data_IF_939647949766
#
_entry.id   IF_939647949766
#
_cell.length_a   1.000
_cell.length_b   1.000
_cell.length_c   1.000
_cell.angle_alpha   90.00
_cell.angle_beta   90.00
_cell.angle_gamma   90.00
#
_symmetry.space_group_name_H-M   'P 1'
#
loop_
_entity.id
_entity.type
_entity.pdbx_description
1 polymer ?
#
# COMPACT_ATOMS: atom_id res chain seq x y z
N UNK A 1 0.69 -2.45 -1.62
CA UNK A 1 0.16 -1.77 -0.49
C UNK A 1 0.00 -0.27 -1.02
N UNK A 2 -1.19 0.21 -1.06
CA UNK A 2 -1.15 2.12 -0.96
C UNK A 2 -1.27 2.38 -0.35
N UNK A 3 -0.34 3.73 -0.19
CA UNK A 3 -0.04 4.76 0.72
C UNK A 3 -0.57 6.04 -0.13
N UNK A 4 -1.42 6.93 1.23
CA UNK A 4 -1.61 8.27 0.87
C UNK A 4 0.20 8.97 1.45
N UNK A 5 0.47 10.18 0.15
CA UNK A 5 1.20 10.83 0.64
C UNK A 5 0.60 12.34 1.00
N UNK A 6 0.56 12.69 1.71
CA UNK A 6 0.09 14.71 1.94
C UNK A 6 1.61 15.26 2.44
N UNK A 7 2.24 16.29 1.53
CA UNK A 7 3.02 16.87 1.41
C UNK A 7 3.17 17.96 0.45
N UNK A 8 2.95 19.55 0.67
CA UNK A 8 3.34 20.33 -0.04
C UNK A 8 4.85 20.46 -0.85
N UNK A 9 5.47 19.88 -0.24
CA UNK A 9 7.03 20.34 -1.12
C UNK A 9 7.07 19.17 -2.34
N UNK A 10 6.88 19.68 -3.19
CA UNK A 10 6.93 19.28 -4.27
C UNK A 10 8.00 18.13 -4.81
N UNK A 11 8.99 18.66 -4.30
CA UNK A 11 10.76 18.28 -4.70
C UNK A 11 10.79 17.15 -3.41
N UNK A 12 10.23 16.99 -2.28
CA UNK A 12 10.45 15.77 -1.43
C UNK A 12 9.43 14.79 -1.68
N UNK A 13 8.27 15.84 -2.16
CA UNK A 13 7.42 14.30 -2.10
C UNK A 13 7.72 13.59 -3.77
N UNK A 14 7.95 14.01 -4.55
CA UNK A 14 8.50 13.10 -5.55
C UNK A 14 9.46 12.17 -5.33
N UNK A 15 10.39 12.48 -4.34
CA UNK A 15 11.75 11.69 -3.96
C UNK A 15 11.29 10.22 -3.09
N UNK A 16 10.14 10.98 -2.23
CA UNK A 16 9.20 9.72 -1.36
C UNK A 16 8.83 8.64 -2.30
N UNK A 17 7.86 9.61 -3.14
CA UNK A 17 6.94 8.64 -4.33
C UNK A 17 7.53 7.72 -4.88
N UNK A 18 9.08 8.18 -5.60
CA UNK A 18 9.84 7.83 -6.51
C UNK A 18 10.30 5.84 -6.01
N UNK A 19 10.83 6.57 -4.44
CA UNK A 19 11.36 5.32 -3.39
C UNK A 19 10.31 4.25 -3.18
N UNK A 20 8.62 4.78 -2.54
CA UNK A 20 8.40 3.50 -2.33
C UNK A 20 7.43 3.30 -3.30
N UNK A 21 7.13 3.75 -4.42
CA UNK A 21 6.92 2.89 -6.08
C UNK A 21 8.04 2.08 -6.36
N UNK A 22 9.40 2.43 -5.89
CA UNK A 22 10.29 1.21 -6.35
C UNK A 22 10.41 0.24 -5.30
N UNK A 23 9.82 0.38 -4.04
CA UNK A 23 9.86 -0.17 -3.18
C UNK A 23 8.62 -1.60 -3.45
N UNK A 24 7.70 -1.23 -4.27
CA UNK A 24 6.30 -1.65 -5.00
C UNK A 24 5.02 -0.99 -4.24
N UNK A 25 4.94 -0.03 -3.25
CA UNK A 25 3.89 0.33 -3.29
C UNK A 25 3.25 1.33 -4.41
N UNK A 26 1.81 1.78 -4.44
CA UNK A 26 1.35 2.46 -5.12
C UNK A 26 0.93 4.10 -4.30
N UNK A 27 1.32 5.21 -5.03
CA UNK A 27 1.05 6.21 -3.95
C UNK A 27 0.13 6.89 -4.58
N UNK A 28 -0.41 7.82 -3.80
CA UNK A 28 -1.64 8.54 -3.92
C UNK A 28 -0.89 9.96 -3.50
N UNK A 29 -0.78 10.84 -4.34
CA UNK A 29 -0.05 12.23 -3.42
C UNK A 29 -1.21 13.05 -3.83
N UNK A 30 -0.87 14.35 -2.84
CA UNK A 30 -1.57 15.53 -2.15
C UNK A 30 -1.23 16.29 -1.75
N UNK A 31 -0.81 17.98 -2.18
CA UNK A 31 -0.20 18.78 -1.77
C UNK A 31 -0.71 19.79 -1.05
N UNK A 32 -1.97 19.82 -0.53
CA UNK A 32 -3.11 20.54 0.02
C UNK A 32 -4.02 19.50 1.15
N UNK A 33 -3.90 20.33 2.06
CA UNK A 33 -4.87 19.35 3.42
C UNK A 33 -6.42 19.37 3.42
N UNK A 34 -6.51 20.46 2.46
CA UNK A 34 -8.43 20.24 1.97
C UNK A 34 -8.33 19.13 1.10
N UNK A 35 -7.30 19.03 0.00
CA UNK A 35 -7.58 18.27 -1.00
C UNK A 35 -7.53 16.90 -0.13
N UNK A 36 -6.39 16.50 0.74
CA UNK A 36 -6.32 15.58 1.49
C UNK A 36 -7.32 15.14 2.52
N UNK A 37 -7.92 16.09 3.30
CA UNK A 37 -9.22 15.96 4.13
C UNK A 37 -10.27 15.26 3.23
N UNK A 38 -10.80 16.03 2.14
CA UNK A 38 -11.85 15.33 1.28
C UNK A 38 -11.50 13.71 0.43
N UNK A 39 -10.39 13.57 0.05
CA UNK A 39 -9.53 12.76 -0.62
C UNK A 39 -10.07 11.65 0.48
N UNK A 40 -9.36 11.69 1.51
CA UNK A 40 -9.12 10.79 2.71
C UNK A 40 -10.78 10.10 3.56
N UNK A 41 -11.78 10.70 3.05
CA UNK A 41 -12.99 10.35 3.53
C UNK A 41 -13.01 8.96 2.97
N UNK A 42 -12.93 8.85 1.24
CA UNK A 42 -13.48 7.46 0.78
C UNK A 42 -12.01 6.77 0.36
N UNK A 43 -10.97 7.37 0.70
CA UNK A 43 -9.81 6.54 -0.04
C UNK A 43 -9.59 5.01 0.91
N UNK A 44 -9.27 4.01 0.69
CA UNK A 44 -8.66 3.28 1.67
C UNK A 44 -7.41 2.61 1.04
N UNK A 45 -6.37 3.51 1.32
CA UNK A 45 -4.86 3.56 1.69
C UNK A 45 -4.79 2.59 2.83
N UNK A 46 -3.68 2.27 2.94
CA UNK A 46 -2.58 1.13 3.69
C UNK A 46 -2.36 1.59 4.71
N UNK A 47 -1.55 3.01 4.47
CA UNK A 47 -1.01 3.80 5.36
C UNK A 47 -0.95 5.07 4.82
N UNK A 48 -1.18 6.40 5.79
CA UNK A 48 -0.89 7.93 5.47
C UNK A 48 0.58 8.15 5.60
N UNK A 49 1.29 9.06 4.81
CA UNK A 49 2.19 9.43 5.52
C UNK A 49 1.80 10.91 5.22
N UNK A 50 2.12 12.03 6.55
CA UNK A 50 1.49 13.20 5.76
C UNK A 50 2.19 14.34 6.97
N UNK A 51 2.30 15.17 6.04
CA UNK A 51 3.00 16.65 6.73
C UNK A 51 2.49 17.13 7.40
N UNK A 52 2.77 18.11 8.90
CA UNK A 52 2.45 18.76 9.59
C UNK A 52 1.92 19.60 8.97
N UNK A 53 2.81 20.76 8.71
CA UNK A 53 2.58 22.12 8.07
C UNK A 53 2.16 21.80 6.20
N UNK A 54 1.09 21.57 6.33
CA UNK A 54 0.29 21.98 5.30
C UNK A 54 -0.58 23.43 4.96
N UNK A 55 -0.42 23.83 3.86
CA UNK A 55 -1.17 24.31 3.48
C UNK A 55 -2.93 24.06 3.66
N UNK A 56 -3.19 24.98 3.96
CA UNK A 56 -4.98 24.80 4.19
C UNK A 56 -5.49 24.75 5.48
N UNK A 57 -5.34 23.15 5.37
CA UNK A 57 -5.69 22.56 7.08
C UNK A 57 -4.00 21.67 7.02
N UNK A 58 -3.72 22.10 8.54
CA UNK A 58 -2.65 21.77 9.10
C UNK A 58 -2.68 19.58 9.65
N UNK A 59 -1.64 18.93 9.39
CA UNK A 59 -1.99 17.66 9.49
C UNK A 59 -2.03 17.26 10.69
N UNK A 60 -2.46 18.02 11.47
CA UNK A 60 -2.63 17.60 13.08
C UNK A 60 -4.15 17.66 13.12
N UNK A 61 -4.33 18.66 12.63
CA UNK A 61 -6.25 18.90 12.50
C UNK A 61 -6.60 17.74 11.81
N UNK A 62 -5.98 17.30 10.92
CA UNK A 62 -6.38 16.11 9.84
C UNK A 62 -6.27 15.13 10.46
N UNK A 63 -5.06 14.41 11.04
CA UNK A 63 -4.94 13.52 12.07
C UNK A 63 -5.68 13.30 13.12
N UNK A 64 -6.49 14.09 14.36
CA UNK A 64 -7.54 14.62 14.71
C UNK A 64 -8.75 14.24 14.04
N UNK A 65 -9.04 14.61 13.16
CA UNK A 65 -10.50 14.53 12.00
C UNK A 65 -10.22 12.59 11.81
N UNK A 66 -9.54 12.25 11.40
CA UNK A 66 -9.21 10.94 11.02
C UNK A 66 -9.37 9.79 12.30
N UNK A 67 -8.66 10.48 13.47
CA UNK A 67 -9.48 9.46 14.88
C UNK A 67 -10.61 9.85 15.02
N UNK A 68 -10.90 11.12 15.19
CA UNK A 68 -12.57 11.20 15.76
C UNK A 68 -13.70 10.55 14.69
N UNK A 69 -13.41 10.33 13.53
CA UNK A 69 -14.12 9.36 12.66
C UNK A 69 -14.18 7.94 13.15
N UNK A 70 -13.04 7.25 13.57
CA UNK A 70 -12.38 6.17 14.01
C UNK A 70 -11.09 5.39 13.28
N UNK A 71 -10.81 6.00 12.06
CA UNK A 71 -10.03 5.59 11.10
C UNK A 71 -8.79 5.16 11.86
N UNK A 72 -8.49 4.04 12.13
CA UNK A 72 -7.31 3.13 12.35
C UNK A 72 -6.18 2.88 11.50
N UNK A 73 -6.32 3.21 10.15
CA UNK A 73 -4.97 3.49 9.50
C UNK A 73 -3.82 3.65 10.03
N UNK A 74 -2.62 3.25 9.68
CA UNK A 74 -1.24 4.06 10.55
C UNK A 74 -0.97 5.25 10.04
N UNK A 75 -0.29 6.24 10.71
CA UNK A 75 -0.27 7.30 10.40
C UNK A 75 1.61 7.46 10.86
N UNK A 76 2.30 8.19 9.80
CA UNK A 76 3.53 8.48 9.81
C UNK A 76 3.60 9.99 9.98
N UNK A 77 3.64 11.11 10.56
CA UNK A 77 3.71 12.28 10.76
C UNK A 77 4.95 12.97 10.21
N UNK A 78 5.07 13.38 9.33
CA UNK A 78 6.53 13.95 9.04
C UNK A 78 6.86 15.97 9.48
N UNK A 79 7.99 16.15 10.34
CA UNK A 79 7.44 17.08 10.78
C UNK A 79 8.92 17.76 10.81
N UNK A 80 9.20 18.83 10.36
CA UNK A 80 10.55 20.10 11.19
C UNK A 80 10.63 20.41 12.33
N UNK A 81 10.08 20.04 13.10
CA UNK A 81 10.10 20.22 14.79
C UNK A 81 10.74 18.83 15.59
N UNK A 82 12.10 19.23 15.90
CA UNK A 82 12.77 18.56 17.02
C UNK A 82 12.54 18.61 18.39
N UNK A 83 11.56 19.02 18.72
CA UNK A 83 11.32 19.55 19.92
C UNK A 83 10.38 18.27 20.92
N UNK A 84 10.78 17.85 22.05
CA UNK A 84 10.17 16.56 22.32
C UNK A 84 8.74 16.98 22.41
N UNK A 85 8.10 17.72 22.98
CA UNK A 85 6.62 18.58 23.16
C UNK A 85 6.00 18.58 21.82
N UNK A 86 6.55 18.83 20.87
CA UNK A 86 5.83 18.24 19.61
C UNK A 86 5.44 17.08 19.38
N UNK A 87 6.76 16.42 19.45
CA UNK A 87 6.65 14.61 18.77
C UNK A 87 5.42 14.61 20.22
N UNK A 88 5.16 14.84 21.33
CA UNK A 88 4.01 14.22 22.27
C UNK A 88 3.14 14.60 21.89
N UNK A 89 2.57 15.65 21.25
CA UNK A 89 1.56 16.14 20.52
C UNK A 89 1.23 15.36 19.62
N UNK A 90 1.87 14.87 18.42
CA UNK A 90 1.78 14.10 17.64
C UNK A 90 1.06 12.66 17.75
N UNK A 91 2.11 12.30 19.15
CA UNK A 91 1.79 11.12 19.42
C UNK A 91 0.22 10.89 20.16
N UNK A 92 0.21 12.19 20.54
CA UNK A 92 -1.04 12.20 21.76
C UNK A 92 -2.30 12.37 21.12
N UNK A 93 -2.07 12.82 19.37
CA UNK A 93 -2.78 13.32 18.60
C UNK A 93 -3.32 11.60 18.06
N UNK A 94 -2.93 10.64 18.40
CA UNK A 94 -3.16 9.38 17.29
C UNK A 94 -2.03 9.25 16.29
N UNK A 95 -1.18 9.80 16.30
CA UNK A 95 -0.13 9.29 14.93
C UNK A 95 0.63 7.76 15.84
N UNK A 96 0.58 6.79 14.57
CA UNK A 96 1.76 5.96 15.12
C UNK A 96 2.92 6.10 15.06
N UNK A 97 3.42 6.81 14.56
CA UNK A 97 5.09 7.17 14.07
C UNK A 97 5.19 8.37 13.84
N UNK A 98 6.70 8.81 13.91
CA UNK A 98 6.91 10.15 13.45
C UNK A 98 7.96 10.59 12.75
N UNK A 99 8.80 11.30 11.68
CA UNK A 99 9.65 11.34 11.55
C UNK A 99 10.52 12.77 10.78
N UNK A 100 11.57 13.15 11.40
CA UNK A 100 11.89 14.47 11.36
C UNK A 100 12.70 15.44 10.25
N UNK A 101 12.06 15.93 9.56
CA UNK A 101 13.07 16.43 8.30
C UNK A 101 14.11 17.29 8.74
N UNK A 102 15.16 17.39 8.09
CA UNK A 102 15.56 16.31 6.81
C UNK A 102 15.45 14.69 7.42
N UNK A 103 15.54 14.08 6.74
CA UNK A 103 15.46 12.16 6.90
C UNK A 103 16.09 11.68 5.67
N UNK A 104 16.84 10.59 5.99
CA UNK A 104 17.10 9.47 4.94
C UNK A 104 16.11 8.76 4.27
N UNK A 105 15.85 8.52 3.25
CA UNK A 105 14.72 7.79 2.63
C UNK A 105 14.54 6.47 3.19
N UNK A 106 15.89 5.66 3.58
CA UNK A 106 16.04 4.28 3.95
C UNK A 106 16.05 4.34 5.44
N UNK A 107 15.05 5.25 6.00
CA UNK A 107 14.85 5.47 7.33
C UNK A 107 13.15 5.21 7.37
N UNK A 108 12.54 6.32 6.31
CA UNK A 108 11.14 6.53 5.88
C UNK A 108 10.54 5.16 5.46
N UNK A 109 11.76 3.99 4.59
CA UNK A 109 10.87 2.95 3.92
C UNK A 109 10.94 1.76 5.13
N UNK A 110 12.20 1.96 6.08
CA UNK A 110 12.04 1.22 7.67
C UNK A 110 10.67 1.21 8.23
N UNK A 111 10.37 2.57 8.49
CA UNK A 111 9.10 2.67 9.14
C UNK A 111 7.86 2.27 8.61
N UNK A 112 7.50 2.91 7.16
CA UNK A 112 6.49 2.14 6.21
C UNK A 112 6.27 1.02 6.59
N UNK A 113 7.39 0.07 6.55
CA UNK A 113 7.38 -1.69 6.19
C UNK A 113 7.21 -2.04 8.03
N UNK A 114 7.63 -1.47 8.57
CA UNK A 114 7.25 -1.63 10.53
C UNK A 114 5.98 -1.29 10.73
N UNK A 115 5.31 -0.12 10.13
CA UNK A 115 3.45 -0.01 10.14
C UNK A 115 2.80 -0.77 9.62
N UNK A 116 3.18 -1.47 8.09
CA UNK A 116 2.29 -2.00 7.38
C UNK A 116 2.43 -3.63 8.15
N UNK A 117 3.70 -3.92 8.76
CA UNK A 117 3.67 -5.34 9.33
C UNK A 117 2.84 -5.35 10.42
N UNK A 118 2.48 -3.95 11.25
CA UNK A 118 1.67 -4.03 12.55
C UNK A 118 0.57 -4.10 12.42
N UNK A 119 -0.31 -3.97 11.00
CA UNK A 119 -1.41 -4.14 11.37
C UNK A 119 -2.14 -5.42 12.10
N UNK A 120 -2.79 -5.27 13.24
CA UNK A 120 -4.10 -6.09 13.95
C UNK A 120 -4.90 -6.75 13.14
N UNK A 121 -4.71 -7.32 11.91
CA UNK A 121 -5.57 -8.40 11.59
C UNK A 121 -5.75 -9.99 12.15
N UNK A 122 -6.32 -10.41 13.26
CA UNK A 122 -5.99 -11.78 13.60
C UNK A 122 -6.18 -12.49 12.62
N UNK A 123 -6.33 -12.67 11.65
CA UNK A 123 -6.73 -13.73 10.45
C UNK A 123 -5.36 -13.07 9.37
N UNK A 124 -4.66 -14.24 9.81
CA UNK A 124 -3.78 -14.77 8.26
C UNK A 124 -2.83 -13.30 7.70
N UNK A 125 -1.78 -13.49 8.90
CA UNK A 125 -0.37 -12.30 7.67
C UNK A 125 -0.08 -13.54 6.50
N UNK A 126 -0.29 -15.21 6.69
CA UNK A 126 0.14 -15.28 5.53
C UNK A 126 -0.88 -16.61 5.14
N UNK A 127 -1.06 -16.44 3.57
CA UNK A 127 -2.26 -16.54 2.70
C UNK A 127 -1.39 -17.90 1.88
N UNK A 128 -1.98 -18.88 2.05
CA UNK A 128 -1.85 -20.35 1.55
C UNK A 128 -2.43 -20.30 0.11
N UNK A 129 -1.77 -20.45 -1.25
CA UNK A 129 -2.20 -20.68 -2.44
C UNK A 129 -1.99 -21.53 -2.71
N UNK A 130 -2.40 -23.05 -3.16
CA UNK A 130 -1.92 -24.31 -3.44
C UNK A 130 -0.78 -24.38 -2.45
N UNK A 131 0.28 -24.75 -2.90
CA UNK A 131 1.50 -25.09 -2.35
C UNK A 131 2.12 -23.69 -1.75
N UNK A 132 2.14 -22.64 -1.98
CA UNK A 132 2.66 -21.39 -1.79
C UNK A 132 2.27 -20.60 -0.82
N UNK A 133 2.80 -19.80 -0.01
CA UNK A 133 2.94 -19.26 1.28
C UNK A 133 3.26 -18.15 0.77
N UNK A 134 2.07 -16.92 1.13
CA UNK A 134 2.45 -15.13 0.81
C UNK A 134 2.26 -14.89 2.37
N UNK A 135 3.18 -14.29 2.74
CA UNK A 135 3.22 -13.38 3.59
C UNK A 135 3.14 -11.30 3.64
N UNK A 136 1.94 -11.05 3.38
CA UNK A 136 1.30 -9.89 2.49
C UNK A 136 2.17 -8.71 3.69
N UNK A 137 2.59 -8.85 5.14
CA UNK A 137 3.30 -8.05 5.83
C UNK A 137 4.98 -7.97 4.99
N UNK A 138 5.74 -9.03 4.60
CA UNK A 138 6.24 -9.00 4.49
C UNK A 138 6.95 -8.75 2.43
N UNK A 139 5.73 -9.00 1.85
CA UNK A 139 5.51 -9.34 0.38
C UNK A 139 6.33 -10.08 0.14
N UNK A 140 6.46 -11.39 0.63
CA UNK A 140 7.63 -12.67 0.69
C UNK A 140 6.38 -13.40 0.18
N UNK A 141 6.49 -13.98 -0.99
CA UNK A 141 6.17 -15.25 -1.58
C UNK A 141 7.17 -16.96 -1.55
N UNK A 142 6.67 -17.81 -0.75
CA UNK A 142 7.42 -19.11 -0.52
C UNK A 142 6.96 -19.85 -0.64
N UNK A 143 7.93 -21.00 -1.46
CA UNK A 143 7.41 -22.52 -2.00
C UNK A 143 7.89 -23.42 -0.90
N UNK A 144 7.56 -24.31 -0.40
CA UNK A 144 8.50 -25.03 0.79
C UNK A 144 9.69 -24.65 1.70
N UNK A 145 9.58 -23.14 1.44
CA UNK A 145 10.33 -22.22 2.64
C UNK A 145 11.69 -21.81 1.94
N UNK A 146 11.45 -21.82 0.20
CA UNK A 146 12.27 -21.61 -0.87
C UNK A 146 11.50 -19.94 -1.28
N UNK A 147 12.49 -18.98 -1.05
CA UNK A 147 12.03 -17.62 -1.60
C UNK A 147 11.58 -17.74 -3.26
N UNK A 148 10.44 -17.38 -3.52
CA UNK A 148 10.11 -16.73 -5.35
C UNK A 148 10.09 -15.73 -5.51
N UNK A 149 10.88 -15.20 -6.30
CA UNK A 149 10.93 -13.82 -6.36
C UNK A 149 9.93 -13.57 -7.82
N UNK A 150 9.14 -12.85 -7.36
CA UNK A 150 8.14 -12.33 -8.43
C UNK A 150 8.56 -10.56 -8.99
N UNK A 151 8.58 -10.24 -10.06
CA UNK A 151 8.58 -8.60 -10.44
C UNK A 151 7.09 -7.68 -9.57
N UNK A 152 7.82 -6.74 -9.28
CA UNK A 152 7.07 -6.14 -8.60
C UNK A 152 6.16 -5.53 -9.02
N UNK A 153 5.39 -5.27 -9.85
CA UNK A 153 4.39 -5.20 -10.36
C UNK A 153 3.40 -6.38 -10.64
N UNK A 154 4.22 -7.74 -10.69
CA UNK A 154 3.76 -9.20 -10.75
C UNK A 154 3.03 -9.41 -9.32
N UNK A 155 4.22 -9.44 -8.00
CA UNK A 155 3.70 -9.11 -7.26
C UNK A 155 2.52 -8.69 -6.57
N UNK A 156 2.34 -7.25 -6.56
CA UNK A 156 1.03 -6.31 -6.37
C UNK A 156 0.04 -7.07 -6.80
N UNK A 157 -0.20 -6.75 -8.71
CA UNK A 157 -1.29 -8.09 -9.20
C UNK A 157 -1.81 -9.24 -7.70
N UNK A 158 -0.59 -10.56 -7.70
CA UNK A 158 -1.03 -11.40 -6.88
C UNK A 158 -1.00 -10.91 -5.83
N UNK A 159 -0.57 -10.18 -5.05
CA UNK A 159 -1.11 -9.73 -3.44
C UNK A 159 -2.53 -9.41 -3.99
N UNK A 160 -2.97 -8.54 -5.10
CA UNK A 160 -4.61 -8.11 -4.37
C UNK A 160 -5.24 -9.57 -5.00
N UNK A 161 -4.97 -10.78 -5.74
CA UNK A 161 -5.54 -11.48 -5.90
C UNK A 161 -5.39 -12.20 -4.84
N UNK A 162 -4.84 -12.50 -4.15
CA UNK A 162 -4.80 -13.43 -3.03
C UNK A 162 -5.85 -12.95 -1.81
N UNK A 163 -5.25 -11.45 -1.15
CA UNK A 163 -6.50 -10.78 -0.67
C UNK A 163 -7.87 -11.21 -0.83
N UNK A 164 -8.04 -10.98 -2.56
CA UNK A 164 -9.57 -11.28 -3.03
C UNK A 164 -10.14 -13.00 -2.35
N UNK A 165 -9.03 -13.57 -2.06
CA UNK A 165 -9.62 -14.75 -1.97
C UNK A 165 -10.51 -15.44 -2.61
N UNK A 166 -9.46 -15.73 -3.75
CA UNK A 166 -11.07 -16.81 -4.95
C UNK A 166 -11.97 -15.45 -5.55
N UNK A 167 -12.67 -14.44 -4.51
CA UNK A 167 -13.22 -13.65 -5.22
C UNK A 167 -12.58 -12.92 -6.87
N UNK A 168 -13.76 -12.78 -7.55
CA UNK A 168 -13.54 -11.98 -8.67
C UNK A 168 -12.73 -10.17 -8.49
N UNK A 169 -11.40 -9.75 -8.92
CA UNK A 169 -11.35 -8.55 -9.00
C UNK A 169 -10.82 -7.88 -10.21
N UNK A 170 -11.81 -6.58 -9.84
CA UNK A 170 -12.17 -6.34 -11.84
C UNK A 170 -10.22 -5.38 -12.32
N UNK A 171 -10.71 -5.15 -13.40
CA UNK A 171 -9.35 -4.62 -14.21
C UNK A 171 -8.98 -3.59 -13.59
N UNK A 172 -10.00 -2.70 -13.01
CA UNK A 172 -9.98 -0.86 -12.43
C UNK A 172 -9.24 -1.26 -10.68
N UNK A 173 -9.74 -2.18 -10.17
CA UNK A 173 -9.11 -2.52 -8.58
C UNK A 173 -7.81 -3.23 -8.90
N UNK A 174 -7.60 -3.98 -9.78
CA UNK A 174 -5.48 -3.88 -9.94
C UNK A 174 -4.91 -3.02 -10.07
N UNK A 175 -5.73 -2.02 -11.41
CA UNK A 175 -4.45 -0.80 -11.50
C UNK A 175 -4.65 -0.19 -10.32
N UNK A 176 -5.80 0.70 -9.83
CA UNK A 176 -5.61 1.14 -8.60
C UNK A 176 -4.85 0.47 -7.66
N UNK A 177 -4.65 -0.76 -6.97
CA UNK A 177 -3.92 -1.52 -6.38
C UNK A 177 -2.51 -1.35 -6.98
N UNK A 178 -2.19 -1.13 -8.05
CA UNK A 178 -0.88 -1.42 -9.00
C UNK A 178 -0.04 -0.27 -8.96
N UNK A 179 -1.22 0.70 -9.32
CA UNK A 179 -0.42 2.17 -9.73
C UNK A 179 -1.17 3.29 -9.28
N UNK A 180 -2.12 3.30 -8.24
CA UNK A 180 -2.63 4.43 -7.14
C UNK A 180 -4.19 5.36 -7.95
N UNK A 181 -4.40 5.72 -7.48
CA UNK A 181 -5.77 5.93 -7.64
C UNK A 181 -6.02 7.20 -8.80
N UNK A 182 -6.59 6.95 -10.21
CA UNK A 182 -6.58 7.96 -11.30
C UNK A 182 -5.56 7.47 -11.78
N UNK A 183 -4.49 6.35 -11.75
CA UNK A 183 -3.64 6.24 -12.92
C UNK A 183 -4.13 6.40 -13.99
N UNK A 184 -3.30 6.96 -14.98
CA UNK A 184 -3.71 7.22 -16.70
C UNK A 184 -2.75 6.08 -17.27
N UNK A 185 -2.92 4.46 -16.56
CA UNK A 185 -2.42 3.34 -17.02
C UNK A 185 -3.60 2.74 -18.09
N UNK A 186 -3.61 2.45 -19.30
CA UNK A 186 -4.44 1.38 -20.35
C UNK A 186 -4.50 -0.10 -19.59
N UNK A 187 -5.99 -0.37 -19.41
CA UNK A 187 -6.29 -1.87 -18.90
C UNK A 187 -5.46 -2.53 -20.18
N UNK A 188 -4.85 -3.12 -20.42
CA UNK A 188 -3.60 -4.11 -21.42
C UNK A 188 -2.80 -3.95 -20.54
N UNK A 189 -2.31 -2.68 -19.87
CA UNK A 189 -1.22 -3.37 -18.86
C UNK A 189 -1.26 -4.56 -18.04
N UNK A 190 -2.30 -4.56 -17.38
CA UNK A 190 -3.16 -5.20 -16.20
C UNK A 190 -2.72 -6.70 -17.44
N UNK A 191 -3.33 -7.03 -18.16
CA UNK A 191 -3.37 -8.24 -19.05
C UNK A 191 -2.06 -8.50 -18.88
N UNK A 192 -1.00 -8.14 -19.65
CA UNK A 192 0.54 -8.06 -19.84
C UNK A 192 0.96 -8.59 -17.90
N UNK A 193 0.61 -8.32 -17.00
CA UNK A 193 1.16 -8.18 -15.69
C UNK A 193 0.60 -10.21 -15.06
N UNK A 194 -1.15 -10.44 -15.67
CA UNK A 194 -1.37 -11.15 -15.64
C UNK A 194 -0.91 -12.33 -15.87
N UNK A 195 -0.91 -11.92 -17.59
CA UNK A 195 -0.36 -12.71 -18.32
C UNK A 195 0.99 -13.12 -18.03
N UNK A 196 1.85 -12.56 -17.86
CA UNK A 196 3.47 -13.25 -17.28
C UNK A 196 2.99 -13.70 -15.79
N UNK A 197 2.65 -13.11 -14.73
CA UNK A 197 2.17 -13.91 -13.63
C UNK A 197 1.73 -15.84 -13.64
N UNK A 198 0.63 -15.62 -14.70
CA UNK A 198 0.28 -17.39 -15.02
C UNK A 198 1.47 -18.28 -15.40
N UNK A 199 2.34 -17.40 -15.89
CA UNK A 199 3.32 -18.21 -16.48
C UNK A 199 4.12 -18.85 -15.32
N UNK A 200 4.75 -17.71 -14.62
CA UNK A 200 5.43 -18.15 -12.92
C UNK A 200 4.76 -18.72 -12.25
N UNK A 201 2.95 -18.78 -12.40
CA UNK A 201 2.48 -19.43 -11.13
C UNK A 201 2.30 -21.09 -11.81
N UNK A 202 2.14 -21.23 -12.84
CA UNK A 202 2.06 -22.55 -13.34
C UNK A 202 2.62 -24.10 -12.97
N UNK A 203 4.01 -23.77 -12.63
CA UNK A 203 4.42 -24.71 -11.86
C UNK A 203 3.84 -25.24 -10.57
N UNK A 204 3.33 -24.25 -9.86
CA UNK A 204 2.70 -24.62 -8.01
C UNK A 204 1.23 -24.98 -8.63
N UNK A 205 0.76 -24.97 -10.01
CA UNK A 205 -0.99 -25.68 -9.85
C UNK A 205 -1.72 -24.42 -9.56
N UNK A 206 -1.39 -23.14 -9.69
CA UNK A 206 -2.13 -21.74 -9.33
C UNK A 206 -2.60 -21.11 -10.46
N UNK A 207 -4.03 -20.73 -10.78
CA UNK A 207 -4.51 -21.12 -12.06
C UNK A 207 -5.05 -19.37 -11.38
N UNK A 208 -4.97 -18.27 -12.39
CA UNK A 208 -5.78 -17.56 -12.87
C UNK A 208 -6.68 -17.09 -13.43
N UNK A 209 -8.36 -17.23 -13.49
CA UNK A 209 -9.19 -17.07 -14.26
C UNK A 209 -9.48 -15.61 -14.39
N UNK A 210 -9.74 -15.72 -15.82
CA UNK A 210 -10.39 -14.05 -16.67
C UNK A 210 -11.67 -14.65 -16.81
N UNK A 211 -12.46 -13.65 -16.00
CA UNK A 211 -14.04 -13.88 -16.71
C UNK A 211 -14.17 -12.12 -17.53
N UNK A 212 -14.51 -12.44 -18.63
CA UNK A 212 -14.44 -11.78 -19.88
C UNK A 212 -15.30 -10.19 -19.34
N UNK A 213 -14.84 -9.66 -19.85
CA UNK A 213 -15.07 -7.65 -18.96
C UNK A 213 -15.55 -7.23 -17.48
N UNK A 214 -15.26 -8.72 -17.21
CA UNK A 214 -15.66 -8.24 -15.30
C UNK A 214 -14.38 -8.55 -14.48
N UNK A 215 -13.13 -9.02 -14.86
CA UNK A 215 -12.10 -9.08 -14.30
C UNK A 215 -11.23 -10.32 -14.31
N UNK A 216 -10.19 -10.71 -13.09
CA UNK A 216 -9.51 -11.67 -12.79
C UNK A 216 -9.95 -12.31 -11.56
N UNK A 217 -9.80 -13.85 -11.40
CA UNK A 217 -10.26 -14.35 -9.84
C UNK A 217 -9.19 -15.40 -9.74
N UNK A 218 -8.11 -15.46 -8.71
CA UNK A 218 -7.19 -16.57 -8.60
C UNK A 218 -7.82 -17.51 -7.51
N UNK A 219 -7.74 -18.79 -7.92
CA UNK A 219 -7.87 -20.18 -7.95
C UNK A 219 -6.39 -21.11 -7.43
N UNK A 220 -6.99 -22.09 -6.48
CA UNK A 220 -6.28 -22.46 -5.76
C UNK A 220 -6.34 -23.96 -6.56
N UNK A 221 -5.21 -24.43 -7.47
CA UNK A 221 -5.54 -25.46 -8.44
C UNK A 221 -5.87 -26.70 -7.71
N UNK A 222 -6.72 -27.38 -8.01
CA UNK A 222 -6.97 -28.97 -7.23
C UNK A 222 -5.68 -29.58 -7.27
N UNK A 223 -5.20 -30.36 -6.45
CA UNK A 223 -4.24 -31.07 -6.36
C UNK A 223 -4.76 -32.67 -7.27
N UNK A 224 -4.09 -32.39 -8.28
CA UNK A 224 -4.78 -34.38 -8.81
C UNK A 224 -3.91 -35.53 -8.43
#
# INVERSE_FOLDING_TARGET
MRITLVEDNISLAKGITYRLEDAGHAVDFLDDGRHAQDFLKSDHSDLIILDINLPGIDGLSLLKELRERGDVRPVILLTARAETEDRVVGLDAGADDYLIKPFEMAELEARVRALLRRRPSPQQQVWQVGPLEFDVSSRQLLNAGEEITLPRRELSVFECLVIADGRLVSKSTLIEHCYGTGADVEDSIVEVHVSRLRGRLKPFGVQIKAQRGLGYQMLAGEKE
#
